data_IF_284231235545
#
_entry.id   IF_284231235545
#
_cell.length_a   1.000
_cell.length_b   1.000
_cell.length_c   1.000
_cell.angle_alpha   90.00
_cell.angle_beta   90.00
_cell.angle_gamma   90.00
#
_symmetry.space_group_name_H-M   'P 1'
#
loop_
_entity.id
_entity.type
_entity.pdbx_description
1 polymer ?
#
# COMPACT_ATOMS: atom_id res chain seq x y z
N UNK A 1 1.75 -2.34 5.70
CA UNK A 1 1.49 -0.79 6.18
C UNK A 1 0.31 -1.18 7.38
N UNK A 2 0.03 -0.35 8.15
CA UNK A 2 -1.43 -0.14 8.81
C UNK A 2 -2.04 1.85 8.32
N UNK A 3 -3.33 1.44 8.06
CA UNK A 3 -3.94 2.86 7.56
C UNK A 3 -5.46 2.71 8.04
N UNK A 4 -5.93 3.77 8.41
CA UNK A 4 -7.45 3.84 8.94
C UNK A 4 -7.67 4.85 7.56
N UNK A 5 -9.19 3.95 7.39
CA UNK A 5 -10.36 4.35 6.62
C UNK A 5 -11.39 4.65 7.16
N UNK A 6 -12.30 5.69 7.16
CA UNK A 6 -13.19 5.71 7.29
C UNK A 6 -14.47 5.42 6.92
N UNK A 7 -15.91 5.32 7.47
CA UNK A 7 -16.76 4.69 6.18
C UNK A 7 -17.01 5.36 4.84
N UNK A 8 -17.59 4.94 3.83
CA UNK A 8 -17.70 5.43 2.60
C UNK A 8 -16.08 5.83 1.74
N UNK A 9 -15.08 5.41 2.43
CA UNK A 9 -13.63 5.63 1.67
C UNK A 9 -13.44 5.13 0.36
N UNK A 10 -12.91 5.98 -0.37
CA UNK A 10 -12.58 5.38 -2.08
C UNK A 10 -12.16 3.67 -1.94
N UNK A 11 -11.28 3.57 -1.13
CA UNK A 11 -10.48 2.55 -1.25
C UNK A 11 -11.92 1.43 -0.72
N UNK A 12 -12.75 1.70 0.22
CA UNK A 12 -14.31 0.83 -0.08
C UNK A 12 -15.01 0.95 -1.10
N UNK A 13 -15.37 2.06 -1.45
CA UNK A 13 -16.19 2.43 -2.70
C UNK A 13 -15.59 1.17 -3.80
N UNK A 14 -13.96 1.65 -4.24
CA UNK A 14 -13.64 0.55 -4.74
C UNK A 14 -13.26 -0.66 -4.37
N UNK A 15 -14.07 -1.45 -3.75
CA UNK A 15 -13.69 -2.38 -2.81
C UNK A 15 -12.02 -3.29 -2.91
N UNK A 16 -10.96 -2.12 -2.08
CA UNK A 16 -9.74 -2.43 -2.55
C UNK A 16 -9.54 -2.68 -0.69
N UNK A 17 -10.53 -2.97 0.10
CA UNK A 17 -10.32 -3.09 1.34
C UNK A 17 -11.75 -3.81 1.68
N UNK A 18 -11.58 -4.82 2.25
CA UNK A 18 -12.55 -5.79 2.86
C UNK A 18 -13.72 -4.97 4.62
N UNK A 19 -12.89 -3.89 4.92
CA UNK A 19 -13.87 -3.04 5.74
C UNK A 19 -13.24 -1.47 5.74
N UNK A 20 -14.02 -1.44 6.84
CA UNK A 20 -13.69 0.21 7.35
C UNK A 20 -12.66 -0.10 8.82
N UNK A 21 -12.15 1.26 9.09
CA UNK A 21 -11.37 1.10 10.27
C UNK A 21 -9.91 1.18 9.97
N UNK A 22 -8.99 0.32 10.95
CA UNK A 22 -7.53 -0.09 10.59
C UNK A 22 -7.70 -0.84 10.09
N UNK A 23 -7.08 -0.98 8.78
CA UNK A 23 -6.64 -1.85 8.12
C UNK A 23 -5.03 -2.38 7.88
N UNK A 24 -4.72 -3.40 8.08
CA UNK A 24 -3.48 -4.06 7.53
C UNK A 24 -3.18 -4.50 5.69
N UNK A 25 -2.25 -3.37 5.19
CA UNK A 25 -1.70 -3.54 3.89
C UNK A 25 -0.85 -4.26 3.31
N UNK A 26 -0.61 -5.59 2.27
CA UNK A 26 0.42 -5.77 2.17
C UNK A 26 0.66 -4.89 0.68
N UNK A 27 1.67 -3.63 0.97
CA UNK A 27 1.72 -2.88 -0.38
C UNK A 27 3.05 -3.67 -1.54
N UNK A 28 2.55 -3.68 -2.49
CA UNK A 28 3.28 -4.22 -3.57
C UNK A 28 3.50 -2.98 -5.15
N UNK A 29 4.38 -3.27 -6.21
CA UNK A 29 5.03 -2.66 -6.94
C UNK A 29 4.24 -3.45 -8.08
N UNK A 30 3.19 -3.96 -9.61
CA UNK A 30 2.96 -4.28 -10.34
C UNK A 30 3.34 -3.70 -11.37
N UNK A 31 4.05 -4.56 -12.41
CA UNK A 31 4.53 -3.58 -13.58
C UNK A 31 4.39 -4.60 -15.03
N UNK A 32 3.53 -3.93 -15.98
CA UNK A 32 3.38 -4.92 -17.54
C UNK A 32 4.07 -4.07 -17.92
N UNK A 33 4.85 -5.19 -18.88
CA UNK A 33 5.51 -5.09 -19.96
C UNK A 33 5.42 -4.62 -21.72
N UNK A 34 5.38 -4.04 -22.13
CA UNK A 34 5.14 -4.18 -23.44
C UNK A 34 6.59 -4.34 -24.19
N UNK A 35 6.47 -6.13 -24.42
CA UNK A 35 8.38 -6.41 -24.88
C UNK A 35 8.05 -6.33 -26.45
N UNK A 36 6.95 -6.53 -26.76
CA UNK A 36 6.70 -6.05 -28.02
C UNK A 36 7.62 -5.14 -29.09
N UNK A 37 7.49 -4.95 -30.42
CA UNK A 37 7.89 -4.21 -31.29
C UNK A 37 6.64 -3.06 -31.51
N UNK A 38 5.30 -3.33 -31.33
CA UNK A 38 4.67 -2.44 -31.88
C UNK A 38 3.50 -1.73 -30.28
N UNK A 39 3.00 -0.55 -30.05
CA UNK A 39 2.26 -0.21 -29.09
C UNK A 39 1.21 -1.33 -29.34
N UNK A 40 0.90 -1.29 -27.70
CA UNK A 40 -0.31 -1.99 -27.27
C UNK A 40 -1.26 -0.44 -27.35
N UNK A 41 -2.21 -0.60 -28.37
CA UNK A 41 -2.96 0.97 -28.58
C UNK A 41 -4.48 0.41 -28.33
N UNK A 42 -4.88 0.58 -26.88
CA UNK A 42 -6.45 0.85 -26.77
C UNK A 42 -6.95 2.08 -27.32
N UNK A 43 -6.50 2.90 -27.36
CA UNK A 43 -7.09 4.23 -27.49
C UNK A 43 -7.65 5.00 -26.53
N UNK A 44 -8.10 6.30 -27.34
CA UNK A 44 -8.55 7.70 -26.56
C UNK A 44 -9.88 6.58 -25.45
N UNK A 45 -10.07 7.22 -24.44
CA UNK A 45 -11.08 7.18 -23.37
C UNK A 45 -12.28 8.31 -23.35
N UNK A 46 -13.59 7.82 -24.19
CA UNK A 46 -14.49 8.25 -24.57
C UNK A 46 -15.32 7.62 -23.21
N UNK A 47 -16.06 9.40 -23.12
CA UNK A 47 -17.01 9.27 -21.69
C UNK A 47 -18.13 8.48 -22.21
N UNK A 48 -18.99 8.03 -23.08
CA UNK A 48 -19.68 6.96 -23.44
C UNK A 48 -19.23 6.77 -25.17
N UNK A 49 -18.35 5.20 -24.81
CA UNK A 49 -18.39 4.53 -25.52
C UNK A 49 -18.97 3.80 -26.25
N UNK A 50 -20.43 3.74 -26.85
CA UNK A 50 -21.38 3.15 -26.97
C UNK A 50 -20.99 1.45 -27.50
N UNK A 51 -19.63 1.41 -27.95
CA UNK A 51 -19.35 0.25 -28.82
C UNK A 51 -18.72 -0.78 -27.93
N UNK A 52 -17.98 -0.23 -27.04
CA UNK A 52 -17.50 -1.43 -26.17
C UNK A 52 -17.78 -1.27 -24.71
N UNK A 53 -18.06 -0.07 -23.82
CA UNK A 53 -18.18 -0.11 -22.54
C UNK A 53 -17.18 -0.56 -22.09
N UNK A 54 -15.77 -0.56 -22.31
CA UNK A 54 -14.58 -1.28 -21.52
C UNK A 54 -13.70 0.18 -20.31
N UNK A 55 -14.47 1.28 -20.21
CA UNK A 55 -13.80 2.02 -19.43
C UNK A 55 -15.07 2.72 -18.15
N UNK A 56 -14.32 2.85 -17.23
CA UNK A 56 -15.46 2.84 -16.24
C UNK A 56 -14.74 3.92 -15.36
N UNK A 57 -15.90 4.98 -15.13
CA UNK A 57 -15.30 6.23 -14.78
C UNK A 57 -15.03 6.09 -13.03
N UNK A 58 -13.74 6.43 -12.32
CA UNK A 58 -13.77 6.45 -11.13
C UNK A 58 -13.61 7.99 -11.10
N UNK A 59 -14.89 8.28 -9.68
CA UNK A 59 -15.42 9.69 -9.30
C UNK A 59 -13.97 9.66 -7.57
N UNK A 60 -13.34 9.17 -7.51
CA UNK A 60 -12.07 8.81 -6.61
C UNK A 60 -11.42 9.33 -6.65
N UNK A 61 -10.84 9.04 -8.35
CA UNK A 61 -9.40 9.34 -9.11
C UNK A 61 -9.59 10.42 -10.58
N UNK A 62 -10.96 10.76 -10.29
CA UNK A 62 -11.68 11.44 -11.54
C UNK A 62 -10.69 11.30 -12.54
N UNK A 63 -10.75 9.85 -13.18
CA UNK A 63 -10.13 9.44 -14.67
C UNK A 63 -10.93 7.77 -14.67
N UNK A 64 -11.09 7.64 -16.10
CA UNK A 64 -11.34 6.42 -16.16
C UNK A 64 -10.50 5.07 -16.40
N UNK A 65 -11.15 4.00 -15.55
CA UNK A 65 -9.83 2.75 -15.63
C UNK A 65 -10.63 1.71 -16.34
N UNK A 66 -9.82 0.96 -17.01
CA UNK A 66 -9.79 -0.66 -17.96
C UNK A 66 -10.08 -1.38 -16.90
N UNK A 67 -11.42 -1.52 -17.26
CA UNK A 67 -12.01 -2.64 -15.96
C UNK A 67 -11.37 -4.32 -16.50
N UNK A 68 -11.06 -4.59 -17.05
CA UNK A 68 -10.44 -5.83 -17.15
C UNK A 68 -8.71 -6.01 -17.20
N UNK A 69 -8.04 -4.93 -16.68
CA UNK A 69 -6.66 -4.84 -16.53
C UNK A 69 -6.03 -5.97 -15.98
N UNK A 70 -6.14 -6.75 -14.78
CA UNK A 70 -6.00 -8.10 -14.30
C UNK A 70 -6.33 -8.09 -12.85
N UNK A 71 -5.77 -9.14 -12.43
CA UNK A 71 -6.13 -9.87 -10.98
C UNK A 71 -4.48 -9.88 -9.95
N UNK A 72 -4.53 -9.73 -8.64
CA UNK A 72 -3.76 -9.29 -7.73
C UNK A 72 -4.03 -10.49 -6.83
N UNK A 73 -3.69 -12.13 -6.58
CA UNK A 73 -3.86 -12.72 -5.55
C UNK A 73 -2.80 -13.17 -4.60
N UNK A 74 -3.21 -13.20 -3.38
CA UNK A 74 -2.64 -13.63 -2.50
C UNK A 74 -2.76 -15.22 -1.70
N UNK A 75 -1.89 -16.12 -1.96
CA UNK A 75 -2.16 -17.46 -1.30
C UNK A 75 -3.52 -18.13 -1.99
N UNK A 76 -4.19 -18.96 -1.55
CA UNK A 76 -5.36 -19.38 -2.19
C UNK A 76 -6.53 -18.85 -1.81
N UNK A 77 -6.87 -17.74 -1.30
CA UNK A 77 -7.84 -17.05 -0.96
C UNK A 77 -8.15 -15.72 -2.20
N UNK A 78 -9.05 -15.29 -3.29
CA UNK A 78 -9.63 -13.96 -3.29
C UNK A 78 -10.00 -13.10 -2.57
N UNK A 79 -8.88 -12.37 -2.01
CA UNK A 79 -8.44 -11.16 -1.19
C UNK A 79 -9.20 -10.08 -2.00
N UNK A 80 -9.91 -8.52 -1.33
CA UNK A 80 -10.29 -8.12 -2.40
C UNK A 80 -9.18 -7.29 -2.76
N UNK A 81 -8.77 -7.20 -4.04
CA UNK A 81 -7.36 -6.01 -4.78
C UNK A 81 -8.63 -5.32 -5.80
N UNK A 82 -7.72 -4.08 -6.38
CA UNK A 82 -7.94 -3.47 -7.61
C UNK A 82 -7.76 -4.25 -8.63
N UNK A 83 -8.62 -4.16 -9.49
CA UNK A 83 -9.20 -4.91 -10.68
C UNK A 83 -8.64 -4.23 -12.01
N UNK A 84 -8.97 -2.97 -11.61
CA UNK A 84 -9.13 -2.00 -13.00
C UNK A 84 -8.15 -0.65 -12.71
N UNK A 85 -7.43 -0.29 -13.70
CA UNK A 85 -6.39 0.73 -13.93
C UNK A 85 -6.44 0.95 -15.22
N UNK A 86 -6.27 2.14 -14.75
CA UNK A 86 -5.49 2.78 -16.53
C UNK A 86 -4.30 2.38 -17.20
N UNK A 87 -4.36 2.67 -18.41
CA UNK A 87 -3.25 1.80 -18.88
C UNK A 87 -2.51 2.76 -19.67
N UNK A 88 -1.20 3.04 -19.39
CA UNK A 88 -0.05 3.89 -19.83
C UNK A 88 0.88 3.64 -19.62
N UNK A 89 2.00 4.63 -20.42
CA UNK A 89 3.71 3.95 -20.64
C UNK A 89 3.86 5.29 -18.86
N UNK A 90 4.79 4.80 -18.13
CA UNK A 90 5.21 5.02 -17.40
C UNK A 90 6.51 5.32 -17.99
N UNK A 91 6.83 4.12 -17.62
CA UNK A 91 8.82 4.15 -17.86
C UNK A 91 9.31 3.11 -18.56
N UNK A 92 10.04 3.61 -19.20
CA UNK A 92 11.14 2.97 -20.42
C UNK A 92 11.96 1.97 -19.88
N UNK A 93 11.44 0.41 -19.55
CA UNK A 93 12.32 -0.21 -19.00
C UNK A 93 13.01 -0.62 -20.23
N UNK A 94 12.86 -1.23 -21.54
CA UNK A 94 13.38 -2.11 -22.32
C UNK A 94 13.79 -1.05 -23.73
N UNK A 95 15.04 -0.78 -23.47
CA UNK A 95 15.65 0.25 -25.00
C UNK A 95 16.51 -0.51 -25.92
N UNK A 96 15.86 -0.69 -26.66
CA UNK A 96 16.14 -1.59 -28.07
C UNK A 96 15.70 -0.98 -29.02
N UNK A 97 16.46 -0.86 -30.59
CA UNK A 97 15.64 0.36 -31.32
C UNK A 97 14.04 -0.06 -32.01
N UNK A 98 13.47 -0.66 -31.02
CA UNK A 98 12.23 -0.51 -31.60
C UNK A 98 11.29 0.14 -30.95
N UNK A 99 11.89 -0.04 -29.56
CA UNK A 99 11.85 0.94 -28.53
C UNK A 99 11.60 2.80 -28.14
N UNK A 100 10.72 3.36 -28.74
CA UNK A 100 10.76 4.65 -29.07
C UNK A 100 11.13 5.40 -27.97
N UNK A 101 11.54 6.71 -27.82
CA UNK A 101 11.73 7.73 -27.17
C UNK A 101 10.47 8.70 -26.34
N UNK A 102 9.50 8.48 -26.88
CA UNK A 102 8.70 9.06 -26.53
C UNK A 102 6.84 8.36 -27.04
N UNK A 103 6.27 8.84 -25.92
CA UNK A 103 4.55 7.98 -26.64
C UNK A 103 3.34 9.10 -25.90
N UNK A 104 2.38 8.99 -26.63
CA UNK A 104 1.42 9.78 -26.72
C UNK A 104 0.36 8.67 -25.19
N UNK A 105 0.69 7.79 -24.79
CA UNK A 105 -0.19 6.77 -24.24
C UNK A 105 0.03 7.24 -22.66
N UNK A 106 -1.39 8.12 -22.08
CA UNK A 106 -1.71 8.34 -20.76
C UNK A 106 -2.99 7.77 -20.53
N UNK A 107 -3.53 7.92 -19.11
CA UNK A 107 -5.26 7.36 -18.69
C UNK A 107 -6.17 8.03 -19.79
N UNK A 108 -5.88 9.07 -20.74
CA UNK A 108 -6.78 9.69 -21.28
C UNK A 108 -6.46 9.05 -22.75
N UNK A 109 -5.47 8.15 -22.87
CA UNK A 109 -5.33 7.76 -24.32
C UNK A 109 -4.61 6.23 -24.12
N UNK A 110 -5.23 5.67 -24.19
CA UNK A 110 -4.56 4.13 -22.80
C UNK A 110 -4.15 3.32 -23.59
N UNK A 111 -2.29 3.10 -23.69
CA UNK A 111 -1.99 1.96 -24.23
C UNK A 111 -0.19 1.95 -23.53
N UNK A 112 0.39 0.97 -23.94
CA UNK A 112 1.65 0.92 -23.59
C UNK A 112 2.49 0.82 -24.93
N UNK A 113 2.99 1.66 -25.31
CA UNK A 113 4.32 1.83 -26.41
C UNK A 113 5.38 0.86 -25.72
N UNK A 114 5.96 0.24 -27.61
CA UNK A 114 7.11 -0.63 -27.39
C UNK A 114 8.05 -0.35 -26.81
N UNK A 115 8.45 -1.55 -25.42
CA UNK A 115 9.31 -1.15 -24.50
C UNK A 115 9.25 0.10 -23.66
N UNK A 116 8.47 0.26 -23.33
CA UNK A 116 7.85 0.99 -22.06
C UNK A 116 6.92 -0.26 -21.27
N UNK A 117 6.21 0.51 -20.11
CA UNK A 117 5.63 -0.13 -19.22
C UNK A 117 4.61 0.34 -18.70
N UNK A 118 3.30 -0.38 -17.93
CA UNK A 118 2.61 0.36 -16.90
C UNK A 118 2.96 0.05 -15.73
N UNK A 119 3.14 0.75 -14.99
CA UNK A 119 3.78 0.58 -13.56
C UNK A 119 3.00 0.96 -12.78
N UNK A 120 2.54 0.39 -11.63
CA UNK A 120 1.70 0.31 -10.69
C UNK A 120 2.64 0.69 -9.01
N UNK A 121 2.75 1.70 -8.68
CA UNK A 121 3.78 1.77 -7.67
C UNK A 121 3.41 1.67 -5.95
N UNK A 122 3.89 0.66 -4.98
CA UNK A 122 3.13 0.49 -3.80
C UNK A 122 2.93 1.97 -3.36
N UNK A 123 2.33 2.24 -2.73
CA UNK A 123 1.74 3.70 -2.04
C UNK A 123 0.67 4.45 -2.60
N UNK A 124 0.76 3.76 -4.04
CA UNK A 124 -0.73 4.26 -4.83
C UNK A 124 -2.26 3.80 -4.28
N UNK A 125 -2.91 5.02 -4.23
CA UNK A 125 -4.48 4.09 -3.64
C UNK A 125 -4.53 3.04 -4.67
N UNK A 126 -5.35 1.92 -3.58
CA UNK A 126 -5.97 0.79 -3.97
C UNK A 126 -5.03 -0.48 -4.57
N UNK A 127 -2.93 0.23 -4.40
CA UNK A 127 -2.31 -0.75 -4.67
C UNK A 127 -1.56 -1.38 -3.87
N UNK A 128 -2.14 -2.75 -3.30
CA UNK A 128 -2.11 -3.38 -2.38
C UNK A 128 -3.22 -4.57 -1.99
N UNK A 129 -2.85 -5.18 -1.25
CA UNK A 129 -3.94 -6.51 -0.75
C UNK A 129 -3.65 -6.20 1.15
N UNK A 130 -5.72 -5.76 1.05
CA UNK A 130 -5.92 -5.80 2.27
C UNK A 130 -5.69 -7.53 3.14
N UNK A 131 -4.46 -7.43 4.18
CA UNK A 131 -4.48 -8.50 5.18
C UNK A 131 -5.03 -8.82 6.58
N UNK A 132 -5.63 -7.69 6.97
CA UNK A 132 -6.37 -7.34 8.60
C UNK A 132 -7.09 -8.67 8.88
N UNK A 133 -7.31 -9.35 8.02
CA UNK A 133 -8.05 -10.67 8.68
C UNK A 133 -7.33 -12.40 8.38
N UNK A 134 -5.88 -11.80 8.06
CA UNK A 134 -5.04 -13.04 7.62
C UNK A 134 -4.36 -13.68 9.42
N UNK A 135 -4.88 -14.79 9.77
CA UNK A 135 -4.63 -15.21 11.19
C UNK A 135 -2.99 -15.66 10.89
N UNK A 136 -2.45 -15.06 11.98
CA UNK A 136 -0.88 -15.83 11.86
C UNK A 136 -0.71 -16.45 13.58
N UNK A 137 -0.06 -17.33 13.72
CA UNK A 137 0.27 -18.74 14.60
C UNK A 137 1.12 -17.70 15.38
N UNK A 138 1.74 -16.29 15.49
CA UNK A 138 2.58 -15.68 15.74
C UNK A 138 4.18 -16.03 15.39
N UNK A 139 4.01 -16.72 13.97
CA UNK A 139 4.91 -16.82 12.82
C UNK A 139 5.03 -16.27 12.08
N UNK A 140 5.66 -15.42 11.03
CA UNK A 140 5.87 -14.91 9.64
C UNK A 140 4.97 -15.93 8.39
N UNK A 141 3.77 -15.32 7.57
CA UNK A 141 3.41 -16.05 6.81
C UNK A 141 4.21 -15.68 5.55
N UNK A 142 4.64 -17.19 4.75
CA UNK A 142 4.91 -17.10 3.03
C UNK A 142 4.29 -17.82 2.50
N UNK A 143 3.40 -16.81 1.63
CA UNK A 143 2.75 -17.19 0.29
C UNK A 143 3.05 -16.28 -1.30
N UNK A 144 2.55 -17.29 -1.86
CA UNK A 144 2.55 -16.56 -3.23
C UNK A 144 1.55 -15.70 -3.45
N UNK A 145 2.43 -14.35 -3.85
CA UNK A 145 1.73 -13.15 -4.29
C UNK A 145 1.39 -12.98 -5.41
N UNK A 146 0.70 -12.86 -6.65
CA UNK A 146 0.22 -13.58 -8.01
C UNK A 146 -0.33 -12.41 -8.77
N UNK A 147 0.15 -12.03 -9.86
CA UNK A 147 -0.27 -11.23 -10.70
C UNK A 147 -0.71 -11.49 -12.28
N UNK A 148 -2.01 -11.60 -12.38
CA UNK A 148 -2.81 -12.02 -13.72
C UNK A 148 -2.89 -10.81 -14.23
N UNK A 149 -2.35 -10.75 -15.73
CA UNK A 149 -2.96 -9.78 -16.76
C UNK A 149 -3.64 -10.19 -17.70
N UNK A 150 -4.49 -9.46 -17.76
CA UNK A 150 -4.72 -9.75 -19.68
C UNK A 150 -5.63 -11.36 -19.66
N UNK A 151 -5.81 -11.55 -18.42
CA UNK A 151 -6.78 -13.09 -18.87
C UNK A 151 -7.42 -13.18 -19.89
N UNK A 152 -8.52 -12.16 -19.56
CA UNK A 152 -9.96 -12.21 -20.74
C UNK A 152 -9.57 -11.86 -22.13
N UNK A 153 -8.14 -11.74 -22.41
CA UNK A 153 -7.99 -10.92 -23.69
C UNK A 153 -8.46 -9.80 -24.34
N UNK A 154 -8.63 -8.86 -23.40
CA UNK A 154 -9.33 -7.58 -23.58
C UNK A 154 -8.26 -6.73 -24.56
N UNK A 155 -6.76 -6.95 -24.07
CA UNK A 155 -5.61 -6.33 -24.72
C UNK A 155 -5.00 -7.46 -25.59
N UNK A 156 -5.00 -6.64 -26.68
CA UNK A 156 -4.26 -7.74 -28.37
C UNK A 156 -2.87 -7.69 -28.42
N UNK A 157 -2.81 -8.84 -27.73
CA UNK A 157 -0.89 -9.22 -28.09
C UNK A 157 -0.75 -9.87 -29.14
N UNK A 158 -1.20 -9.13 -30.13
CA UNK A 158 -0.78 -9.79 -31.58
C UNK A 158 -1.24 -8.85 -32.74
N UNK A 159 -1.76 -8.94 -33.72
CA UNK A 159 -2.24 -8.58 -34.82
C UNK A 159 -4.03 -7.64 -34.69
N UNK A 160 -4.31 -6.74 -34.39
CA UNK A 160 -5.48 -5.86 -34.26
C UNK A 160 -6.47 -6.25 -35.41
N UNK A 161 -7.36 -6.90 -35.50
CA UNK A 161 -8.31 -7.39 -36.88
C UNK A 161 -9.34 -5.93 -37.14
N UNK A 162 -8.60 -5.15 -38.67
CA UNK A 162 -9.25 -4.22 -38.70
C UNK A 162 -10.10 -4.42 -39.53
N UNK A 163 -11.59 -3.38 -40.56
CA UNK A 163 -12.15 -3.24 -41.19
C UNK A 163 -11.28 -2.92 -42.29
N UNK A 164 -12.53 -2.90 -43.77
CA UNK A 164 -11.71 -2.07 -44.69
C UNK A 164 -11.57 -0.87 -44.62
N UNK A 165 -12.04 0.13 -43.87
CA UNK A 165 -11.46 1.33 -43.49
C UNK A 165 -10.39 1.68 -42.78
N UNK A 166 -9.80 0.46 -42.18
CA UNK A 166 -8.74 0.42 -41.12
C UNK A 166 -9.06 0.90 -40.01
N UNK A 167 -10.50 0.55 -39.73
CA UNK A 167 -10.34 0.47 -38.04
C UNK A 167 -11.21 -0.63 -37.14
N UNK A 168 -10.40 -0.73 -35.99
CA UNK A 168 -10.62 -1.90 -35.36
C UNK A 168 -12.20 -2.63 -35.11
N UNK A 169 -12.07 -3.98 -35.39
CA UNK A 169 -13.10 -5.13 -35.62
C UNK A 169 -13.18 -4.70 -33.94
N UNK A 170 -14.60 -5.20 -33.68
CA UNK A 170 -14.67 -5.62 -32.21
C UNK A 170 -15.57 -6.99 -32.19
N UNK A 171 -15.55 -7.34 -31.20
CA UNK A 171 -16.31 -8.95 -30.58
C UNK A 171 -16.87 -8.87 -29.31
N UNK A 172 -18.13 -9.28 -28.88
CA UNK A 172 -18.61 -8.93 -27.83
C UNK A 172 -17.78 -10.10 -27.08
N UNK A 173 -17.79 -9.96 -25.66
CA UNK A 173 -17.54 -10.89 -24.49
C UNK A 173 -18.24 -11.59 -23.82
N UNK A 174 -19.58 -11.12 -23.84
CA UNK A 174 -20.50 -11.69 -23.08
C UNK A 174 -20.73 -11.28 -21.79
N UNK A 175 -19.64 -9.91 -21.39
CA UNK A 175 -19.56 -9.69 -20.28
C UNK A 175 -20.45 -8.39 -19.91
N UNK A 176 -20.72 -7.52 -18.63
CA UNK A 176 -21.66 -6.68 -19.07
C UNK A 176 -20.80 -5.45 -17.72
N UNK A 177 -21.52 -3.92 -18.44
CA UNK A 177 -21.10 -3.03 -17.12
C UNK A 177 -22.04 -3.21 -15.79
N UNK A 178 -21.88 -2.55 -14.36
CA UNK A 178 -22.62 -2.68 -13.52
C UNK A 178 -24.19 -2.14 -14.14
N UNK A 179 -24.49 -1.38 -15.04
CA UNK A 179 -25.87 -0.95 -15.27
C UNK A 179 -25.95 -1.87 -16.61
N UNK A 180 -25.67 -2.49 -17.04
CA UNK A 180 -25.91 -3.97 -17.73
C UNK A 180 -25.88 -3.91 -19.08
N UNK A 181 -25.01 -2.78 -19.20
CA UNK A 181 -24.48 -2.37 -20.86
C UNK A 181 -23.46 -3.93 -21.30
N UNK A 182 -23.69 -4.49 -22.87
CA UNK A 182 -22.87 -5.35 -23.28
C UNK A 182 -21.28 -4.87 -22.93
N UNK A 183 -20.18 -5.60 -22.54
CA UNK A 183 -18.97 -4.93 -23.22
C UNK A 183 -18.51 -5.55 -24.42
N UNK A 184 -17.40 -5.08 -25.09
CA UNK A 184 -16.62 -5.68 -26.28
C UNK A 184 -15.59 -5.86 -26.52
N UNK A 185 -14.69 -6.54 -27.10
CA UNK A 185 -12.85 -6.30 -26.86
C UNK A 185 -12.96 -6.26 -28.24
N UNK A 186 -11.69 -5.64 -28.37
CA UNK A 186 -11.20 -5.65 -29.87
C UNK A 186 -10.96 -7.31 -30.81
N UNK A 187 -11.19 -7.48 -31.64
CA UNK A 187 -11.27 -8.46 -32.63
C UNK A 187 -9.35 -8.48 -32.91
N UNK A 188 -9.04 -9.70 -32.23
CA UNK A 188 -7.77 -9.98 -32.45
C UNK A 188 -6.72 -11.14 -32.73
N UNK A 189 -5.77 -11.23 -34.04
CA UNK A 189 -5.03 -12.47 -34.69
C UNK A 189 -3.85 -12.35 -32.91
N UNK A 190 -4.20 -13.34 -32.11
CA UNK A 190 -3.24 -13.32 -30.89
C UNK A 190 -2.44 -14.26 -31.56
N UNK A 191 -1.21 -14.14 -31.01
CA UNK A 191 0.37 -14.57 -31.27
C UNK A 191 0.11 -15.72 -30.46
N UNK A 192 0.92 -16.95 -30.96
CA UNK A 192 0.87 -18.54 -30.80
C UNK A 192 1.56 -18.09 -29.31
N UNK A 193 1.02 -18.51 -27.53
CA UNK A 193 1.59 -17.95 -26.40
C UNK A 193 1.50 -16.92 -26.07
N UNK A 194 0.62 -16.12 -26.53
CA UNK A 194 -0.03 -14.49 -25.87
C UNK A 194 0.22 -14.42 -24.38
N UNK A 195 -0.60 -15.52 -24.19
CA UNK A 195 -0.70 -15.65 -22.71
C UNK A 195 0.06 -16.34 -21.56
N UNK A 196 1.72 -16.94 -22.48
CA UNK A 196 2.52 -17.67 -21.75
C UNK A 196 3.26 -16.82 -20.37
N UNK A 197 3.21 -15.25 -20.97
CA UNK A 197 4.05 -14.43 -19.78
C UNK A 197 3.02 -13.14 -18.98
N UNK A 198 1.39 -13.87 -19.33
CA UNK A 198 1.04 -12.70 -18.60
C UNK A 198 0.11 -13.24 -16.81
N UNK A 199 1.42 -14.17 -16.33
CA UNK A 199 1.22 -14.58 -14.69
C UNK A 199 2.84 -14.29 -14.33
N UNK A 200 2.81 -13.55 -13.45
CA UNK A 200 3.84 -13.96 -12.78
C UNK A 200 3.46 -13.94 -10.79
N UNK A 201 4.19 -15.04 -10.47
CA UNK A 201 4.38 -15.11 -8.76
C UNK A 201 5.38 -14.90 -8.03
N UNK A 202 5.58 -14.55 -6.71
CA UNK A 202 6.33 -14.47 -6.16
C UNK A 202 6.35 -14.38 -5.04
N UNK A 203 6.63 -15.51 -4.44
CA UNK A 203 6.16 -15.76 -2.80
C UNK A 203 7.23 -14.02 -1.90
N UNK A 204 6.02 -14.18 -0.98
CA UNK A 204 6.03 -13.13 -0.37
C UNK A 204 6.06 -13.32 1.37
N UNK A 205 7.18 -12.63 2.21
CA UNK A 205 7.27 -13.25 3.59
C UNK A 205 6.53 -12.07 4.78
N UNK A 206 5.20 -12.17 5.58
CA UNK A 206 4.14 -11.09 6.26
C UNK A 206 5.15 -11.51 7.11
N UNK A 207 5.09 -10.80 8.42
CA UNK A 207 5.86 -11.03 9.53
C UNK A 207 4.22 -10.98 10.84
N UNK A 208 4.04 -11.43 11.72
CA UNK A 208 2.97 -11.55 12.31
C UNK A 208 2.64 -10.48 12.92
N UNK A 209 3.36 -9.24 13.34
CA UNK A 209 3.00 -8.36 13.40
C UNK A 209 4.09 -7.16 13.07
N UNK A 210 3.39 -6.01 13.11
CA UNK A 210 4.26 -4.60 12.18
C UNK A 210 4.00 -4.51 11.25
N UNK A 211 4.79 -3.51 10.53
CA UNK A 211 5.04 -2.95 9.19
C UNK A 211 6.57 -3.06 8.60
N UNK A 212 6.56 -2.58 7.30
CA UNK A 212 8.12 -2.28 6.43
C UNK A 212 8.38 -1.54 7.49
N UNK A 213 8.12 -0.59 8.45
CA UNK A 213 8.83 0.49 9.47
C UNK A 213 9.42 -0.70 10.11
N UNK A 214 9.35 -1.58 10.35
CA UNK A 214 9.84 -2.70 11.30
C UNK A 214 10.82 -3.54 11.27
N UNK A 215 10.78 -3.79 9.57
CA UNK A 215 11.64 -4.41 8.36
C UNK A 215 12.82 -3.77 8.96
N UNK A 216 14.34 -4.37 8.38
CA UNK A 216 15.52 -3.84 8.45
C UNK A 216 15.73 -2.80 6.90
N UNK A 217 16.12 -1.71 7.53
CA UNK A 217 16.99 -1.38 6.33
C UNK A 217 17.73 -1.92 5.17
N UNK A 218 17.31 -1.82 3.73
CA UNK A 218 18.04 -2.39 3.01
C UNK A 218 18.88 -1.80 1.75
N UNK A 219 18.53 -0.52 1.91
CA UNK A 219 18.98 0.35 0.59
C UNK A 219 19.65 1.66 1.23
N UNK A 220 20.27 0.83 2.24
CA UNK A 220 21.70 2.27 2.88
C UNK A 220 20.52 3.60 3.24
N UNK A 221 19.54 3.35 3.65
CA UNK A 221 18.70 4.39 4.28
C UNK A 221 19.55 4.71 5.64
N UNK A 222 19.25 5.91 6.24
CA UNK A 222 20.15 6.49 7.29
C UNK A 222 18.99 7.43 7.54
N UNK A 223 19.51 7.93 9.38
CA UNK A 223 18.70 9.28 9.65
C UNK A 223 17.83 8.86 10.16
N UNK A 224 17.11 10.01 10.79
CA UNK A 224 15.78 9.76 11.56
C UNK A 224 14.38 9.58 11.07
N UNK A 225 14.43 10.23 9.62
CA UNK A 225 13.30 9.74 8.66
C UNK A 225 12.97 8.79 7.83
N UNK A 226 14.10 7.78 7.97
CA UNK A 226 13.84 6.62 7.00
C UNK A 226 12.50 5.92 7.51
N UNK A 227 12.04 5.07 7.08
CA UNK A 227 10.82 4.53 7.21
C UNK A 227 11.24 2.54 7.58
N UNK A 228 12.36 2.44 8.20
CA UNK A 228 12.30 0.93 7.87
C UNK A 228 13.71 1.10 9.52
N UNK A 229 13.76 -0.51 10.06
CA UNK A 229 14.37 -0.78 11.40
C UNK A 229 14.21 -0.38 12.50
N UNK A 230 12.90 0.23 12.36
CA UNK A 230 12.56 0.76 14.25
C UNK A 230 11.81 -0.70 14.69
N UNK A 231 12.31 -1.04 15.95
CA UNK A 231 11.69 -1.45 16.93
C UNK A 231 10.46 -1.43 17.81
N UNK A 232 9.32 -1.86 18.65
CA UNK A 232 8.25 -2.11 18.88
C UNK A 232 8.92 -1.70 20.50
N UNK A 233 9.18 -0.78 20.55
CA UNK A 233 9.48 -1.06 22.58
C UNK A 233 8.40 -1.38 23.02
N UNK A 234 8.79 -2.59 23.96
CA UNK A 234 7.53 -3.26 24.94
C UNK A 234 7.01 -2.24 25.94
N UNK A 235 6.51 -1.70 26.26
CA UNK A 235 6.06 -0.22 27.08
C UNK A 235 5.17 -1.13 28.29
N UNK A 236 5.26 -1.46 29.44
CA UNK A 236 4.39 -2.08 30.39
C UNK A 236 2.91 -1.73 30.36
N UNK A 237 1.78 -2.64 30.20
CA UNK A 237 0.59 -2.33 30.45
C UNK A 237 0.34 -1.74 31.59
N UNK A 238 -0.77 -0.39 31.39
CA UNK A 238 -1.71 0.18 32.21
C UNK A 238 -2.22 -0.43 33.44
N UNK A 239 -1.98 0.05 34.83
CA UNK A 239 -2.80 -0.58 35.75
C UNK A 239 -4.40 -0.18 35.38
N UNK A 240 -5.17 -1.48 35.07
CA UNK A 240 -6.61 -1.53 35.17
C UNK A 240 -7.21 -1.31 36.55
N UNK A 241 -6.08 -1.63 37.26
CA UNK A 241 -6.51 -1.13 38.88
C UNK A 241 -5.11 -0.46 40.03
N UNK A 242 -5.67 0.10 40.66
CA UNK A 242 -5.07 0.78 41.82
C UNK A 242 -3.47 0.65 41.87
N UNK A 243 -2.81 1.52 41.95
CA UNK A 243 -0.92 1.17 41.59
C UNK A 243 -0.89 0.69 42.86
N UNK A 244 -0.07 -0.72 43.13
CA UNK A 244 0.82 -0.70 44.08
C UNK A 244 2.45 0.01 44.04
N UNK A 245 2.58 0.20 45.12
CA UNK A 245 3.44 1.34 45.35
C UNK A 245 4.90 1.18 44.97
N UNK A 246 5.20 -0.28 44.18
CA UNK A 246 6.31 -0.37 43.65
C UNK A 246 5.97 -0.15 42.17
N UNK A 247 4.92 -0.02 41.78
CA UNK A 247 4.55 0.08 40.01
C UNK A 247 4.58 1.78 39.25
N UNK A 248 5.50 2.58 40.31
CA UNK A 248 5.53 4.76 39.61
C UNK A 248 6.28 4.76 38.69
N UNK A 249 7.18 3.60 37.86
CA UNK A 249 7.64 3.56 36.85
C UNK A 249 7.71 3.92 35.46
N UNK A 250 6.30 3.98 35.36
CA UNK A 250 6.11 3.10 33.92
C UNK A 250 5.00 4.05 33.21
N UNK A 251 5.83 4.41 31.66
CA UNK A 251 4.91 5.52 30.82
C UNK A 251 3.36 5.15 30.43
N UNK A 252 2.52 5.69 30.74
CA UNK A 252 1.42 5.20 30.59
C UNK A 252 0.86 5.42 29.11
N UNK A 253 0.99 4.44 28.33
CA UNK A 253 0.89 4.06 26.68
C UNK A 253 -0.38 4.59 26.69
N UNK A 254 -1.97 4.93 27.73
CA UNK A 254 -2.92 5.58 27.31
C UNK A 254 -2.90 6.87 27.70
N UNK A 255 -3.54 8.12 27.38
CA UNK A 255 -4.04 9.02 27.95
C UNK A 255 -5.34 9.51 27.60
N UNK A 256 -5.63 10.78 28.11
CA UNK A 256 -7.57 11.10 27.66
C UNK A 256 -7.01 11.59 26.11
N UNK A 257 -7.81 11.05 25.22
CA UNK A 257 -8.16 11.32 23.88
C UNK A 257 -7.82 12.78 23.88
N UNK A 258 -7.19 13.66 23.02
CA UNK A 258 -6.92 15.31 22.62
C UNK A 258 -6.29 15.76 23.87
N UNK A 259 -5.50 15.13 25.24
CA UNK A 259 -4.62 15.67 26.26
C UNK A 259 -3.29 15.82 25.60
N UNK A 260 -2.95 16.90 25.85
CA UNK A 260 -1.75 17.27 25.53
C UNK A 260 -0.64 16.27 27.15
N UNK A 261 0.31 15.62 26.81
CA UNK A 261 0.77 15.28 27.40
C UNK A 261 2.65 15.56 27.13
N UNK A 262 3.17 15.88 28.23
CA UNK A 262 4.64 16.05 28.44
C UNK A 262 5.58 15.17 28.64
N UNK A 263 6.31 14.10 28.11
CA UNK A 263 7.72 13.09 28.58
C UNK A 263 8.58 13.62 28.14
N UNK A 264 9.59 13.29 29.69
CA UNK A 264 10.91 13.18 29.31
C UNK A 264 11.52 11.99 29.06
N UNK A 265 12.02 12.25 27.74
CA UNK A 265 12.85 10.81 27.50
C UNK A 265 14.26 10.81 27.79
N UNK A 266 15.06 10.29 27.98
CA UNK A 266 16.49 9.40 28.16
C UNK A 266 16.81 8.33 27.25
N UNK A 267 18.17 7.85 27.11
CA UNK A 267 18.72 6.53 26.51
C UNK A 267 19.86 6.66 27.78
N UNK A 268 20.70 5.13 27.44
CA UNK A 268 21.69 4.53 28.64
C UNK A 268 22.88 6.07 27.74
N UNK A 269 23.29 5.94 28.86
CA UNK A 269 24.87 7.09 29.19
C UNK A 269 25.57 6.48 27.98
N UNK A 270 25.57 5.49 27.32
CA UNK A 270 26.66 4.87 26.60
C UNK A 270 25.90 4.98 24.92
N UNK A 271 24.48 4.90 25.40
CA UNK A 271 24.11 4.54 23.83
C UNK A 271 24.21 5.47 22.87
N UNK A 272 24.17 5.03 21.29
CA UNK A 272 23.90 6.21 20.64
C UNK A 272 22.80 6.80 21.01
N UNK A 273 22.25 7.76 19.95
CA UNK A 273 21.66 8.29 19.70
C UNK A 273 20.61 7.82 19.14
N UNK A 274 19.17 7.37 19.92
CA UNK A 274 18.07 6.72 19.27
C UNK A 274 17.48 7.86 18.51
N UNK A 275 16.47 7.49 17.36
CA UNK A 275 15.08 7.96 16.61
C UNK A 275 14.24 7.19 17.77
N UNK A 276 13.26 8.06 18.56
CA UNK A 276 11.80 7.67 18.54
C UNK A 276 10.74 7.95 17.78
N UNK A 277 10.18 7.38 17.18
CA UNK A 277 8.74 7.24 16.67
C UNK A 277 7.47 7.37 17.71
N UNK A 278 6.69 8.21 17.90
CA UNK A 278 5.25 7.88 18.35
C UNK A 278 4.56 7.52 17.38
N UNK A 279 3.56 6.34 17.65
CA UNK A 279 2.48 5.90 16.65
C UNK A 279 1.20 5.57 17.51
N UNK A 280 0.05 6.01 16.54
CA UNK A 280 -1.08 5.63 17.06
C UNK A 280 -1.28 3.57 17.07
N UNK A 281 -2.23 3.15 18.03
CA UNK A 281 -2.42 2.13 18.16
C UNK A 281 -3.99 1.61 17.63
N UNK A 282 -3.97 0.71 16.87
CA UNK A 282 -5.44 0.15 16.82
C UNK A 282 -5.87 -0.46 18.17
N UNK A 283 -7.41 -0.17 18.48
CA UNK A 283 -7.72 -0.92 19.72
C UNK A 283 -8.21 -2.31 19.28
N UNK A 284 -8.89 -2.33 18.27
CA UNK A 284 -9.59 -3.12 17.67
C UNK A 284 -8.69 -4.63 17.32
N UNK A 285 -7.22 -3.98 16.55
CA UNK A 285 -6.41 -4.84 16.27
C UNK A 285 -5.49 -5.21 17.58
N UNK A 286 -5.59 -4.52 18.69
CA UNK A 286 -4.70 -4.35 19.26
C UNK A 286 -3.20 -4.56 19.45
N UNK A 287 -2.46 -4.06 18.33
CA UNK A 287 -1.63 -3.25 17.99
C UNK A 287 -1.00 -1.92 17.74
N UNK A 288 0.55 -1.49 18.04
CA UNK A 288 0.67 -0.50 17.12
C UNK A 288 0.75 -0.36 15.79
N UNK A 289 0.06 0.86 14.89
CA UNK A 289 0.48 0.96 13.84
C UNK A 289 1.99 0.70 12.95
N UNK A 290 2.73 1.11 13.75
CA UNK A 290 4.15 1.02 13.00
C UNK A 290 4.33 2.04 11.92
N UNK A 291 3.67 3.37 12.44
CA UNK A 291 3.50 4.67 10.97
C UNK A 291 4.37 4.57 10.58
N UNK A 292 4.86 5.51 9.41
CA UNK A 292 5.65 6.30 8.66
C UNK A 292 6.06 7.26 9.77
N UNK A 293 6.83 7.73 8.71
CA UNK A 293 7.43 9.26 9.55
C UNK A 293 6.20 10.74 9.23
N UNK A 294 5.65 10.19 8.08
CA UNK A 294 4.89 11.45 7.97
C UNK A 294 3.51 11.01 8.55
N UNK A 295 3.06 9.93 8.37
CA UNK A 295 1.65 9.29 10.01
C UNK A 295 2.12 9.81 11.31
N UNK A 296 3.45 9.71 11.53
CA UNK A 296 3.90 9.78 12.95
C UNK A 296 3.00 11.00 13.87
N UNK A 297 3.22 11.09 14.89
CA UNK A 297 2.24 11.84 15.77
C UNK A 297 3.67 12.26 16.30
N UNK A 298 4.52 12.11 16.62
CA UNK A 298 6.02 12.55 17.06
C UNK A 298 7.13 11.44 16.46
N UNK A 299 7.78 12.44 15.75
CA UNK A 299 9.44 12.10 15.67
C UNK A 299 10.45 12.51 16.09
N UNK A 300 11.14 12.08 16.88
CA UNK A 300 12.39 12.90 17.65
C UNK A 300 13.80 12.27 18.14
N UNK A 301 14.60 12.68 17.71
CA UNK A 301 15.81 12.16 17.92
C UNK A 301 16.60 12.21 19.76
N UNK A 302 16.37 11.27 20.72
CA UNK A 302 16.91 11.11 22.12
C UNK A 302 18.59 11.03 21.86
N UNK A 303 19.25 11.78 22.34
CA UNK A 303 20.54 11.76 22.67
C UNK A 303 20.93 11.73 23.96
N UNK A 304 22.31 11.70 24.49
CA UNK A 304 23.18 11.82 25.81
C UNK A 304 22.06 12.46 26.48
N UNK A 305 21.94 13.98 26.64
CA UNK A 305 21.00 15.12 27.63
C UNK A 305 19.72 14.67 27.69
N UNK A 306 19.37 13.41 27.10
CA UNK A 306 18.12 13.14 26.91
C UNK A 306 16.96 14.55 26.26
N UNK A 307 15.54 14.21 25.80
CA UNK A 307 14.52 15.07 25.21
C UNK A 307 12.96 15.18 25.53
N UNK A 308 12.91 16.35 25.70
CA UNK A 308 11.45 16.75 26.31
C UNK A 308 10.35 16.46 25.19
N UNK A 309 9.35 16.22 25.11
CA UNK A 309 8.36 15.23 24.16
C UNK A 309 7.46 16.14 24.64
N UNK A 310 6.40 16.77 23.46
CA UNK A 310 5.01 17.19 23.68
C UNK A 310 4.38 16.19 22.79
N UNK A 311 3.19 15.46 22.93
CA UNK A 311 2.44 14.93 22.20
C UNK A 311 1.05 15.09 22.47
N UNK A 312 -0.18 14.82 21.73
CA UNK A 312 -1.39 14.66 21.77
C UNK A 312 -2.21 13.71 21.73
N UNK A 313 -2.39 13.27 22.55
CA UNK A 313 -3.41 12.02 22.59
C UNK A 313 -4.22 11.62 21.39
N UNK A 314 -3.83 10.50 20.94
CA UNK A 314 -5.24 10.21 19.31
C UNK A 314 -6.42 10.64 19.82
N UNK A 315 -7.24 11.02 19.31
CA UNK A 315 -8.49 11.49 19.43
C UNK A 315 -9.78 9.92 18.51
N UNK A 316 -10.45 10.02 19.38
CA UNK A 316 -11.44 8.88 18.90
C UNK A 316 -11.85 9.39 17.38
N UNK A 317 -11.77 7.85 16.79
CA UNK A 317 -11.33 7.62 15.66
C UNK A 317 -13.19 7.49 14.78
N UNK A 318 -13.33 5.91 15.81
CA UNK A 318 -15.03 5.51 16.08
C UNK A 318 -15.67 4.78 16.73
N UNK A 319 -16.54 4.35 17.21
CA UNK A 319 -16.88 3.44 18.41
C UNK A 319 -16.07 2.09 18.96
N UNK A 320 -15.21 1.71 18.17
CA UNK A 320 -13.86 0.21 17.85
C UNK A 320 -12.75 1.38 18.34
N UNK A 321 -12.63 2.18 18.06
CA UNK A 321 -11.15 3.32 18.03
C UNK A 321 -11.15 4.40 19.06
N UNK A 322 -11.26 4.26 20.41
CA UNK A 322 -11.82 5.17 21.44
C UNK A 322 -10.54 6.26 21.43
N UNK A 323 -9.37 5.79 20.52
CA UNK A 323 -8.06 6.84 21.12
C UNK A 323 -7.72 6.89 22.08
N UNK A 324 -6.91 8.03 22.36
CA UNK A 324 -6.15 7.90 23.65
C UNK A 324 -5.09 7.08 23.82
N UNK A 325 -4.43 5.72 23.14
CA UNK A 325 -3.59 4.50 23.05
C UNK A 325 -2.16 4.77 22.24
N UNK A 326 -1.29 4.51 22.25
CA UNK A 326 -0.15 5.14 21.65
C UNK A 326 1.11 4.12 21.49
N UNK A 327 2.23 4.02 20.56
CA UNK A 327 2.84 3.26 20.65
C UNK A 327 4.09 3.91 20.43
N UNK A 328 5.28 3.14 21.09
CA UNK A 328 6.94 3.62 20.37
C UNK A 328 7.46 2.54 20.06
N UNK A 329 7.99 3.38 18.98
CA UNK A 329 8.94 2.82 18.13
C UNK A 329 10.24 3.13 17.97
N UNK A 330 11.11 2.46 17.84
CA UNK A 330 12.70 3.05 18.10
C UNK A 330 13.64 2.31 17.21
N UNK A 331 14.59 2.85 16.78
CA UNK A 331 15.78 2.88 16.06
C UNK A 331 17.25 3.69 16.21
N UNK A 332 18.28 3.14 16.30
CA UNK A 332 19.42 3.81 16.30
C UNK A 332 19.11 4.93 15.04
N UNK A 333 20.15 6.07 15.47
CA UNK A 333 20.05 7.13 14.03
C UNK A 333 20.68 6.58 13.12
N UNK A 334 21.97 6.16 13.03
CA UNK A 334 22.94 5.18 12.44
C UNK A 334 22.23 3.88 12.63
N UNK A 335 22.32 3.18 11.35
CA UNK A 335 21.43 1.76 11.50
C UNK A 335 22.41 0.40 12.04
N UNK A 336 23.75 1.20 11.86
CA UNK A 336 24.95 0.19 12.42
C UNK A 336 25.43 0.23 13.32
N UNK A 337 24.90 1.25 14.46
CA UNK A 337 25.00 1.27 15.76
C UNK A 337 23.96 0.77 16.63
N UNK A 338 24.01 0.27 18.17
CA UNK A 338 22.96 -0.59 18.71
C UNK A 338 21.77 -0.05 18.91
N UNK A 339 20.50 -0.69 18.69
CA UNK A 339 19.38 -0.22 19.61
C UNK A 339 19.48 0.09 21.14
N UNK A 340 19.12 0.75 21.35
CA UNK A 340 19.09 0.81 22.59
C UNK A 340 17.51 1.42 23.03
N UNK A 341 17.65 0.99 24.38
CA UNK A 341 16.12 1.63 25.52
C UNK A 341 15.39 2.68 25.58
N UNK A 342 14.70 3.76 25.23
CA UNK A 342 14.53 4.84 25.33
C UNK A 342 13.24 5.02 26.75
N UNK A 343 13.43 5.44 27.48
CA UNK A 343 12.75 5.48 29.34
C UNK A 343 12.49 7.26 29.13
N UNK A 344 10.99 7.28 28.35
CA UNK A 344 9.95 8.37 28.77
C UNK A 344 9.33 8.25 30.09
N UNK A 345 9.18 9.36 30.60
CA UNK A 345 8.52 9.32 32.29
C UNK A 345 7.88 11.03 31.58
N UNK A 346 6.59 10.75 32.38
CA UNK A 346 5.53 12.01 32.10
C UNK A 346 6.30 12.99 33.21
N UNK A 347 6.26 14.19 33.07
CA UNK A 347 6.94 15.23 33.05
C UNK A 347 5.17 15.70 33.74
N UNK A 348 5.34 15.45 35.40
CA UNK A 348 4.10 15.97 36.34
C UNK A 348 4.53 17.49 36.38
N UNK A 349 3.30 18.49 35.89
CA UNK A 349 3.46 19.70 36.28
C UNK A 349 3.15 19.98 37.80
#
# INVERSE_FOLDING_TARGET
>A
MYQYFPPNSCAAQESCIAGDGWRRLLLFDAVAHNLGAEPLAIGRVIRSNPLNNMFQYNSCHDHYHFANYGEFQLGLNNQPSKQAFCVESTSRLSNNELSPLTHDFTCSNQGIQAGWVDEYQAGLDCQWIDITDLQFEDEPLTMPLTFRFNQDGFLCEGEPVLNENGELMWEPTGERTAEGLPISRPRCDFVEGWDSNNEASRDVTIPAVGSFVTAPCTQGQIGPLRNCGFSLQPLPFLPTVTPSADEEAKTPLRCTPGQVIQLSCTIPATAQPQTLRICETSALLGVGTACTYETAMVNRVVGQDGRDITLTCPFPRDENEPGGDYAFYVAPVFPEDALAEVSCTAVTQ
#
